data_IF_275166196633
#
_entry.id   IF_275166196633
#
_cell.length_a   1.000
_cell.length_b   1.000
_cell.length_c   1.000
_cell.angle_alpha   90.00
_cell.angle_beta   90.00
_cell.angle_gamma   90.00
#
_symmetry.space_group_name_H-M   'P 1'
#
loop_
_entity.id
_entity.type
_entity.pdbx_description
1 polymer ?
#
# COMPACT_ATOMS: atom_id res chain seq x y z
N UNK A 1 15.74 36.36 -16.81
CA UNK A 1 15.29 35.32 -17.83
C UNK A 1 14.91 33.84 -16.73
N UNK A 2 13.43 33.90 -15.99
CA UNK A 2 12.33 33.39 -15.19
C UNK A 2 11.59 32.09 -16.18
N UNK A 3 12.06 31.32 -15.73
CA UNK A 3 11.06 30.03 -16.30
C UNK A 3 10.90 29.23 -14.70
N UNK A 4 9.81 29.77 -14.14
CA UNK A 4 8.87 29.29 -13.25
C UNK A 4 7.70 28.24 -14.57
N UNK A 5 7.97 26.78 -13.52
CA UNK A 5 7.38 26.27 -14.31
C UNK A 5 5.99 26.00 -13.64
N UNK A 6 4.46 26.71 -13.97
CA UNK A 6 3.65 26.79 -13.11
C UNK A 6 3.21 25.25 -13.18
N UNK A 7 3.47 24.35 -12.38
CA UNK A 7 2.30 23.30 -11.78
C UNK A 7 1.11 23.67 -11.42
N UNK A 8 0.44 23.75 -13.00
CA UNK A 8 -1.12 24.06 -12.13
C UNK A 8 -1.46 22.90 -11.64
N UNK A 9 -2.52 22.49 -10.41
CA UNK A 9 -2.83 21.80 -9.82
C UNK A 9 -4.03 20.94 -10.68
N UNK A 10 -4.92 21.33 -11.81
CA UNK A 10 -5.92 20.73 -12.72
C UNK A 10 -5.28 20.06 -13.56
N UNK A 11 -4.01 19.72 -13.66
CA UNK A 11 -3.60 18.33 -14.96
C UNK A 11 -4.09 16.91 -13.95
N UNK A 12 -4.56 15.93 -15.09
CA UNK A 12 -4.60 14.66 -14.16
C UNK A 12 -3.09 14.11 -13.78
N UNK A 13 -2.85 13.39 -12.91
CA UNK A 13 -1.70 12.69 -12.43
C UNK A 13 -0.78 12.09 -13.90
N UNK A 14 0.41 12.08 -14.00
CA UNK A 14 0.89 11.50 -15.12
C UNK A 14 0.50 9.83 -15.01
N UNK A 15 0.05 9.07 -16.13
CA UNK A 15 -0.35 7.32 -15.84
C UNK A 15 1.00 7.20 -15.89
N UNK A 16 1.71 6.04 -15.08
CA UNK A 16 2.46 5.63 -14.58
C UNK A 16 2.72 4.53 -16.08
N UNK A 17 3.77 4.25 -16.75
CA UNK A 17 4.32 3.43 -17.43
C UNK A 17 4.60 2.20 -17.01
N UNK A 18 4.69 0.85 -17.53
CA UNK A 18 4.51 -0.39 -17.88
C UNK A 18 5.75 -0.21 -16.38
N UNK A 19 6.91 -0.21 -16.91
CA UNK A 19 7.97 -0.11 -15.59
C UNK A 19 7.71 -0.20 -14.60
N UNK A 20 7.10 1.43 -14.23
CA UNK A 20 6.34 2.10 -13.34
C UNK A 20 5.82 0.72 -12.51
N UNK A 21 4.92 0.28 -13.24
CA UNK A 21 3.83 -0.37 -12.51
C UNK A 21 4.01 -1.62 -11.93
N UNK A 22 5.47 -1.88 -12.61
CA UNK A 22 6.02 -3.26 -12.02
C UNK A 22 6.61 -3.34 -10.47
N UNK A 23 7.51 -2.42 -10.89
CA UNK A 23 8.28 -1.65 -9.78
C UNK A 23 7.05 -1.51 -8.26
N UNK A 24 6.38 -1.01 -8.67
CA UNK A 24 5.27 -0.45 -7.63
C UNK A 24 4.61 -2.49 -7.43
N UNK A 25 4.12 -3.06 -7.99
CA UNK A 25 3.79 -4.28 -7.91
C UNK A 25 4.91 -5.06 -7.03
N UNK A 26 6.12 -4.80 -7.07
CA UNK A 26 7.00 -5.91 -6.65
C UNK A 26 7.35 -5.09 -5.15
N UNK A 27 7.30 -3.33 -4.80
CA UNK A 27 7.36 -2.93 -3.72
C UNK A 27 6.29 -3.20 -2.43
N UNK A 28 5.23 -3.39 -3.37
CA UNK A 28 3.83 -3.92 -2.49
C UNK A 28 3.94 -5.39 -1.92
N UNK A 29 4.63 -6.09 -2.90
CA UNK A 29 4.38 -7.80 -2.97
C UNK A 29 5.67 -8.13 -1.70
N UNK A 30 6.47 -7.06 -1.56
CA UNK A 30 7.77 -7.15 -0.56
C UNK A 30 7.20 -6.56 0.79
N UNK A 31 6.83 -5.49 0.88
CA UNK A 31 6.07 -4.93 1.95
C UNK A 31 4.79 -5.80 2.65
N UNK A 32 4.24 -6.81 1.91
CA UNK A 32 2.87 -7.21 2.01
C UNK A 32 3.49 -8.65 2.54
N UNK A 33 4.30 -9.66 1.85
CA UNK A 33 4.82 -10.34 2.45
C UNK A 33 6.13 -10.19 3.47
N UNK A 34 6.76 -9.06 3.88
CA UNK A 34 7.29 -9.07 5.19
C UNK A 34 5.96 -8.55 6.52
N UNK A 35 5.21 -8.16 6.09
CA UNK A 35 4.18 -7.45 7.07
C UNK A 35 3.10 -9.58 7.23
N UNK A 36 3.10 -10.48 6.56
CA UNK A 36 2.75 -11.86 6.60
C UNK A 36 3.82 -11.97 7.44
N UNK A 37 5.03 -12.30 7.37
CA UNK A 37 6.01 -12.80 7.93
C UNK A 37 6.07 -12.26 9.62
N UNK A 38 5.90 -10.87 9.99
CA UNK A 38 5.72 -10.79 11.20
C UNK A 38 4.16 -10.46 11.75
N UNK A 39 3.50 -11.01 11.09
CA UNK A 39 1.72 -11.59 11.77
C UNK A 39 2.02 -11.76 13.14
N UNK A 40 1.30 -10.62 14.20
CA UNK A 40 1.37 -10.87 15.85
C UNK A 40 2.36 -10.34 16.02
N UNK A 41 3.95 -9.72 15.83
CA UNK A 41 4.71 -9.21 16.36
C UNK A 41 4.32 -7.93 16.70
N UNK A 42 3.65 -7.43 17.57
CA UNK A 42 3.54 -6.23 18.15
C UNK A 42 4.84 -5.81 18.83
N UNK A 43 5.69 -5.34 18.10
CA UNK A 43 6.39 -4.24 18.45
C UNK A 43 6.23 -2.86 18.89
N UNK A 44 5.91 -2.73 19.94
CA UNK A 44 5.93 -1.28 20.42
C UNK A 44 7.05 -0.34 20.07
N UNK A 45 6.81 0.63 19.25
CA UNK A 45 8.21 1.83 18.84
C UNK A 45 8.68 1.68 17.82
N UNK A 46 9.98 2.26 17.94
CA UNK A 46 10.40 2.25 16.87
C UNK A 46 11.30 1.06 15.55
N UNK A 47 10.44 -0.11 15.85
CA UNK A 47 11.09 -0.59 15.79
C UNK A 47 9.90 -2.00 14.98
N UNK A 48 8.95 -0.86 14.35
CA UNK A 48 7.83 -1.57 13.51
C UNK A 48 8.40 -2.29 12.09
N UNK A 49 8.16 -3.60 12.31
CA UNK A 49 8.74 -4.65 11.31
C UNK A 49 8.47 -4.10 9.98
N UNK A 50 9.45 -3.99 8.99
CA UNK A 50 9.12 -3.78 7.74
C UNK A 50 8.21 -2.05 7.09
N UNK A 51 9.01 -1.28 8.11
CA UNK A 51 8.61 0.03 7.75
C UNK A 51 9.59 0.53 6.40
N UNK A 52 10.61 0.65 6.50
CA UNK A 52 11.50 0.63 5.24
C UNK A 52 10.98 0.10 4.40
N UNK A 53 10.12 -0.79 4.09
CA UNK A 53 9.32 -1.57 2.68
C UNK A 53 8.14 -0.78 2.52
N UNK A 54 7.65 -0.20 4.10
CA UNK A 54 6.42 0.91 3.28
C UNK A 54 7.03 1.68 2.89
N UNK A 55 8.28 2.62 3.42
CA UNK A 55 8.63 4.08 2.53
C UNK A 55 8.87 3.55 1.17
N UNK A 56 9.40 2.68 0.47
CA UNK A 56 9.77 2.17 -0.84
C UNK A 56 8.22 1.78 -1.39
N UNK A 57 7.25 1.52 -1.01
CA UNK A 57 6.37 0.70 -1.34
C UNK A 57 5.45 2.66 -1.57
N UNK A 58 5.48 3.19 -0.90
CA UNK A 58 4.84 5.05 -0.92
C UNK A 58 5.38 5.67 -1.70
N UNK A 59 7.03 5.55 -1.87
CA UNK A 59 7.84 6.17 -3.04
C UNK A 59 7.28 5.80 -4.55
N UNK A 60 7.26 4.28 -4.85
CA UNK A 60 7.00 4.21 -5.83
C UNK A 60 5.82 3.53 -6.29
N UNK A 61 5.02 4.05 -5.79
CA UNK A 61 3.40 3.57 -5.57
C UNK A 61 2.73 4.79 -6.05
N UNK A 62 1.69 5.12 -6.85
CA UNK A 62 0.91 6.13 -6.65
C UNK A 62 -0.21 6.49 -5.45
N UNK A 63 -0.58 7.53 -4.74
CA UNK A 63 -1.19 7.49 -3.60
C UNK A 63 -2.32 6.52 -3.61
N UNK A 64 -3.54 7.02 -5.11
CA UNK A 64 -4.37 6.38 -5.12
C UNK A 64 -4.38 4.60 -5.27
N UNK A 65 -3.29 4.53 -5.55
CA UNK A 65 -3.11 2.64 -5.44
C UNK A 65 -2.64 2.26 -4.63
N UNK A 66 -1.70 2.99 -3.64
CA UNK A 66 -1.52 2.41 -2.01
C UNK A 66 -2.84 2.20 -1.48
N UNK A 67 -3.36 3.57 -1.29
CA UNK A 67 -4.69 3.55 -0.69
C UNK A 67 -5.88 2.47 -1.47
N UNK A 68 -5.99 2.31 -2.76
CA UNK A 68 -7.00 0.76 -2.78
C UNK A 68 -6.56 -0.46 -2.18
N UNK A 69 -4.88 -0.76 -2.55
CA UNK A 69 -4.00 -1.81 -2.04
C UNK A 69 -4.52 -2.10 -0.43
N UNK A 70 -4.54 -1.24 0.25
CA UNK A 70 -4.45 -1.44 1.90
C UNK A 70 -5.94 -1.57 1.78
N UNK A 71 -6.71 -0.77 1.39
CA UNK A 71 -8.32 -1.05 1.71
C UNK A 71 -8.44 -3.01 0.81
N UNK A 72 -8.12 -3.06 -0.07
CA UNK A 72 -8.35 -4.04 -0.59
C UNK A 72 -7.70 -5.57 0.41
N UNK A 73 -6.45 -5.57 0.31
CA UNK A 73 -5.96 -6.36 1.78
C UNK A 73 -6.62 -6.69 2.62
N UNK A 74 -7.29 -5.40 3.81
CA UNK A 74 -8.44 -5.17 4.70
C UNK A 74 -9.45 -6.51 4.38
N UNK A 75 -10.00 -5.97 3.45
CA UNK A 75 -11.20 -6.29 2.84
C UNK A 75 -10.77 -8.24 2.69
N UNK A 76 -9.61 -8.39 2.27
CA UNK A 76 -9.62 -9.60 1.84
C UNK A 76 -9.24 -10.51 2.98
N UNK A 77 -8.95 -9.77 3.46
CA UNK A 77 -8.42 -10.62 5.28
C UNK A 77 -10.17 -10.53 5.59
N UNK A 78 -10.96 -10.20 5.84
CA UNK A 78 -11.81 -10.33 6.61
C UNK A 78 -12.75 -10.88 6.12
N UNK A 79 -12.86 -11.12 4.65
CA UNK A 79 -13.33 -12.24 3.89
C UNK A 79 -12.59 -13.31 4.35
N UNK A 80 -11.45 -13.55 4.18
CA UNK A 80 -11.13 -15.02 4.51
C UNK A 80 -11.64 -15.46 6.21
N UNK A 81 -11.33 -14.41 6.77
CA UNK A 81 -11.62 -14.92 8.01
C UNK A 81 -13.49 -15.49 8.37
N UNK A 82 -14.34 -14.31 7.35
CA UNK A 82 -15.74 -14.70 7.50
C UNK A 82 -15.99 -16.17 6.72
N UNK A 83 -15.39 -16.51 5.64
CA UNK A 83 -15.52 -17.48 5.15
C UNK A 83 -14.83 -18.74 5.72
N UNK A 84 -13.95 -18.73 6.78
CA UNK A 84 -13.24 -19.45 8.04
C UNK A 84 -14.47 -19.57 9.00
N UNK A 85 -14.68 -18.82 9.90
CA UNK A 85 -15.69 -18.98 11.08
C UNK A 85 -17.34 -18.28 10.92
N UNK A 86 -17.65 -17.97 9.50
CA UNK A 86 -19.35 -17.03 9.50
C UNK A 86 -19.06 -16.28 9.74
N UNK A 87 -20.57 -15.76 9.08
CA UNK A 87 -20.37 -14.22 9.03
C UNK A 87 -21.02 -13.83 10.59
N UNK A 88 -20.25 -13.29 11.37
CA UNK A 88 -20.71 -12.08 12.63
C UNK A 88 -21.31 -10.97 12.45
N UNK A 89 -22.67 -10.68 12.49
CA UNK A 89 -23.45 -9.69 12.46
C UNK A 89 -22.95 -8.68 13.67
N UNK A 90 -21.91 -7.65 13.24
CA UNK A 90 -21.50 -7.18 14.71
C UNK A 90 -23.25 -6.06 15.17
N UNK A 91 -23.40 -6.56 16.09
CA UNK A 91 -24.31 -5.68 16.77
C UNK A 91 -23.95 -4.19 17.63
#
# INVERSE_FOLDING_TARGET
MGLIMKIDSSSPPPVPTAAQRKDCYRARDNYYKCLAENEGKNTAGDRMPCNDLKKIYDSVCLPSWVKYFERKRVFDQYKAKVQQEGYQEKQ
#
